data_IF_997689022521
#
_entry.id   IF_997689022521
#
_cell.length_a   1.000
_cell.length_b   1.000
_cell.length_c   1.000
_cell.angle_alpha   90.00
_cell.angle_beta   90.00
_cell.angle_gamma   90.00
#
_symmetry.space_group_name_H-M   'P 1'
#
loop_
_entity.id
_entity.type
_entity.pdbx_description
1 polymer ?
#
# COMPACT_ATOMS: atom_id res chain seq x y z
N UNK A 1 29.62 -16.36 6.92
CA UNK A 1 31.01 -16.61 5.83
C UNK A 1 30.04 -16.92 4.54
N UNK A 2 29.52 -17.67 4.21
CA UNK A 2 28.80 -18.06 2.76
C UNK A 2 28.06 -17.22 2.37
N UNK A 3 27.12 -16.63 3.26
CA UNK A 3 26.41 -15.39 2.12
C UNK A 3 26.76 -14.02 2.01
N UNK A 4 28.09 -13.92 2.87
CA UNK A 4 29.01 -12.48 2.63
C UNK A 4 29.85 -13.13 1.09
N UNK A 5 30.46 -14.38 1.03
CA UNK A 5 31.35 -14.58 -0.41
C UNK A 5 30.41 -14.75 -1.92
N UNK A 6 28.66 -15.50 -1.32
CA UNK A 6 28.24 -15.64 -2.51
C UNK A 6 27.79 -13.76 -3.14
N UNK A 7 27.38 -12.76 -2.07
CA UNK A 7 26.37 -11.38 -2.43
C UNK A 7 28.26 -11.02 -2.85
N UNK A 8 29.51 -10.99 -2.43
CA UNK A 8 30.52 -10.64 -3.04
C UNK A 8 30.86 -11.08 -4.56
N UNK A 9 30.51 -12.30 -4.83
CA UNK A 9 30.65 -12.90 -5.93
C UNK A 9 29.90 -12.29 -7.31
N UNK A 10 28.47 -12.27 -6.80
CA UNK A 10 27.75 -12.00 -7.21
C UNK A 10 27.46 -10.63 -7.86
N UNK A 11 27.56 -9.89 -7.23
CA UNK A 11 28.08 -8.35 -7.69
C UNK A 11 29.39 -7.58 -8.18
N UNK A 12 30.25 -9.06 -7.65
CA UNK A 12 31.28 -9.17 -9.02
C UNK A 12 31.29 -8.88 -9.97
N UNK A 13 31.03 -10.36 -10.14
CA UNK A 13 30.15 -11.78 -11.51
C UNK A 13 29.17 -9.77 -12.56
N UNK A 14 28.00 -9.44 -11.81
CA UNK A 14 27.41 -8.90 -12.19
C UNK A 14 26.81 -7.71 -11.64
N UNK A 15 27.42 -6.63 -11.77
CA UNK A 15 27.31 -5.74 -10.91
C UNK A 15 25.98 -4.72 -10.57
N UNK A 16 24.85 -5.41 -11.89
CA UNK A 16 23.57 -4.56 -11.61
C UNK A 16 22.66 -5.72 -10.84
N UNK A 17 23.15 -7.31 -10.35
CA UNK A 17 21.86 -8.02 -9.80
C UNK A 17 21.42 -7.43 -8.90
N UNK A 18 20.56 -8.00 -8.26
CA UNK A 18 20.06 -7.74 -7.03
C UNK A 18 20.01 -9.03 -6.22
N UNK A 19 20.27 -8.68 -5.29
CA UNK A 19 20.01 -10.18 -4.05
C UNK A 19 19.51 -9.70 -2.88
N UNK A 20 18.34 -10.27 -2.86
CA UNK A 20 16.84 -10.34 -1.59
C UNK A 20 16.74 -11.18 -0.42
N UNK A 21 17.02 -10.82 0.99
CA UNK A 21 17.17 -11.44 1.58
C UNK A 21 15.63 -11.92 2.21
N UNK A 22 15.00 -13.15 2.95
CA UNK A 22 14.06 -13.08 3.50
C UNK A 22 14.60 -13.50 5.06
N UNK A 23 14.37 -12.57 5.82
CA UNK A 23 15.14 -12.33 7.29
C UNK A 23 13.86 -11.87 7.79
N UNK A 24 13.41 -12.39 8.80
CA UNK A 24 12.32 -11.63 10.02
C UNK A 24 13.11 -11.69 11.32
N UNK A 25 14.61 -11.73 11.27
CA UNK A 25 14.71 -11.71 13.00
C UNK A 25 14.94 -10.13 12.81
N UNK A 26 15.61 -9.17 11.86
CA UNK A 26 15.62 -8.18 11.85
C UNK A 26 17.52 -7.65 11.68
N UNK A 27 18.27 -8.54 11.00
CA UNK A 27 19.53 -9.07 11.38
C UNK A 27 20.42 -7.50 11.05
N UNK A 28 21.31 -6.60 11.87
CA UNK A 28 21.91 -5.46 11.74
C UNK A 28 22.57 -5.68 10.42
N UNK A 29 22.63 -4.84 9.39
CA UNK A 29 24.09 -4.91 8.84
C UNK A 29 23.84 -6.16 7.12
N UNK A 30 22.80 -6.83 7.61
CA UNK A 30 22.42 -7.24 6.71
C UNK A 30 22.21 -7.36 5.29
N UNK A 31 21.79 -5.91 5.19
CA UNK A 31 22.13 -5.47 3.86
C UNK A 31 22.89 -4.43 3.58
N UNK A 32 24.10 -4.01 4.07
CA UNK A 32 25.08 -3.41 4.13
C UNK A 32 26.36 -4.35 3.37
N UNK A 33 27.13 -3.09 2.61
CA UNK A 33 28.68 -3.84 2.05
C UNK A 33 29.53 -4.74 2.64
N UNK A 34 29.71 -5.78 2.67
CA UNK A 34 30.65 -6.20 3.05
C UNK A 34 32.20 -5.56 3.33
N UNK A 35 32.47 -4.98 2.54
CA UNK A 35 33.81 -3.74 3.03
C UNK A 35 33.59 -2.62 4.34
N UNK A 36 31.97 -3.04 4.59
CA UNK A 36 32.34 -2.34 6.05
C UNK A 36 31.78 -2.98 7.08
N UNK A 37 32.13 -4.76 7.10
CA UNK A 37 31.38 -5.35 7.85
C UNK A 37 29.77 -5.77 7.59
N UNK A 38 28.96 -6.32 6.63
CA UNK A 38 28.20 -5.98 6.08
C UNK A 38 27.74 -7.50 5.73
N UNK A 39 26.47 -7.87 5.10
CA UNK A 39 26.55 -9.59 4.26
C UNK A 39 26.57 -9.13 2.81
N UNK A 40 25.66 -7.97 2.71
CA UNK A 40 26.11 -7.33 1.24
C UNK A 40 24.93 -7.71 0.71
N UNK A 41 23.84 -8.11 1.30
CA UNK A 41 22.57 -7.98 0.03
C UNK A 41 22.22 -6.51 -0.32
N UNK A 42 21.22 -6.45 -1.03
CA UNK A 42 20.74 -5.24 -1.44
C UNK A 42 19.25 -4.92 -0.70
N UNK A 43 18.59 -5.48 -1.01
CA UNK A 43 17.52 -5.49 -0.09
C UNK A 43 16.74 -6.52 1.04
N UNK A 44 16.24 -6.31 2.31
CA UNK A 44 15.31 -7.36 2.93
C UNK A 44 14.15 -6.97 2.75
N UNK A 45 13.10 -8.04 2.87
CA UNK A 45 11.80 -7.98 3.03
C UNK A 45 11.05 -7.79 4.41
N UNK A 46 10.29 -6.74 4.56
CA UNK A 46 9.65 -5.91 5.34
C UNK A 46 8.52 -6.58 6.00
N UNK A 47 8.97 -7.97 6.47
CA UNK A 47 7.55 -9.02 7.30
C UNK A 47 6.67 -8.24 7.93
N UNK A 48 7.15 -7.51 8.68
CA UNK A 48 6.36 -6.95 9.71
C UNK A 48 5.17 -6.59 9.53
N UNK A 49 4.97 -5.93 8.23
CA UNK A 49 4.27 -5.56 7.24
C UNK A 49 2.92 -6.30 7.48
N UNK A 50 2.77 -7.02 6.58
CA UNK A 50 1.89 -8.34 6.74
C UNK A 50 1.13 -8.79 7.76
N UNK A 51 1.79 -8.81 8.81
CA UNK A 51 1.39 -9.36 10.23
C UNK A 51 0.44 -8.12 10.91
N UNK A 52 1.02 -7.20 11.00
CA UNK A 52 0.23 -6.14 11.46
C UNK A 52 -1.06 -5.83 10.71
N UNK A 53 -1.39 -5.94 9.42
CA UNK A 53 -2.85 -6.11 8.58
C UNK A 53 -3.34 -7.25 8.78
N UNK A 54 -2.91 -8.28 9.24
CA UNK A 54 -3.30 -9.60 9.90
C UNK A 54 -4.18 -8.93 10.98
N UNK A 55 -3.23 -8.20 12.40
CA UNK A 55 -3.28 -8.32 13.10
C UNK A 55 -4.82 -7.24 13.08
N UNK A 56 -4.55 -6.01 12.52
CA UNK A 56 -5.93 -5.23 12.67
C UNK A 56 -7.35 -5.76 12.21
N UNK A 57 -7.18 -6.62 11.10
CA UNK A 57 -8.20 -7.35 10.33
C UNK A 57 -8.81 -8.78 11.28
N UNK A 58 -7.61 -9.02 12.67
CA UNK A 58 -8.55 -10.05 13.22
C UNK A 58 -8.74 -10.22 14.56
N UNK A 59 -8.31 -8.50 15.04
CA UNK A 59 -8.65 -7.98 16.13
C UNK A 59 -9.42 -6.87 16.53
N UNK A 60 -9.02 -6.22 15.53
CA UNK A 60 -10.04 -5.05 15.53
C UNK A 60 -10.50 -4.39 14.65
N UNK A 61 -11.91 -3.57 14.64
CA UNK A 61 -12.90 -3.23 14.22
C UNK A 61 -12.02 -1.19 13.30
N UNK A 62 -12.33 -0.89 12.37
CA UNK A 62 -11.91 -0.09 11.95
C UNK A 62 -11.50 1.61 12.73
N UNK A 63 -12.45 1.87 13.66
CA UNK A 63 -12.33 2.67 14.57
C UNK A 63 -11.33 2.44 15.67
N UNK A 64 -10.95 1.46 15.56
CA UNK A 64 -10.02 0.81 16.77
C UNK A 64 -8.44 0.88 16.05
N UNK A 65 -8.15 1.08 15.07
CA UNK A 65 -7.16 1.44 14.25
C UNK A 65 -6.17 2.74 14.52
N UNK A 66 -4.91 2.11 15.23
CA UNK A 66 -3.97 3.02 15.71
C UNK A 66 -3.48 3.66 14.25
N UNK A 67 -3.26 4.78 14.03
CA UNK A 67 -2.81 5.24 13.01
C UNK A 67 -1.48 5.52 13.37
N UNK A 68 -1.07 5.50 14.34
CA UNK A 68 0.35 6.36 14.76
C UNK A 68 1.13 4.69 14.71
N UNK A 69 0.44 3.71 15.22
CA UNK A 69 1.52 2.27 15.02
C UNK A 69 0.76 1.89 13.60
N UNK A 70 -0.15 2.34 13.18
CA UNK A 70 0.47 1.93 11.17
C UNK A 70 1.60 2.38 10.75
N UNK A 71 1.73 4.27 10.95
CA UNK A 71 2.69 4.92 10.30
C UNK A 71 3.89 3.99 11.15
N UNK A 72 3.99 4.27 12.15
CA UNK A 72 5.79 3.28 12.96
C UNK A 72 5.71 2.11 12.10
N UNK A 73 4.95 0.97 12.34
CA UNK A 73 5.24 -0.21 11.74
C UNK A 73 6.20 -0.28 10.18
N UNK A 74 5.03 0.97 9.36
CA UNK A 74 5.51 1.15 7.67
C UNK A 74 6.78 2.11 7.58
N UNK A 75 7.27 2.49 8.67
CA UNK A 75 8.37 3.63 9.10
C UNK A 75 9.63 3.32 10.07
N UNK A 76 9.78 1.78 10.99
CA UNK A 76 10.46 1.01 11.64
C UNK A 76 11.86 0.64 10.90
N UNK A 77 11.97 1.30 10.19
CA UNK A 77 13.52 0.87 9.20
C UNK A 77 14.61 1.25 9.72
N UNK A 78 15.62 0.06 9.67
CA UNK A 78 17.04 0.71 9.97
C UNK A 78 17.14 1.92 8.09
N UNK A 79 17.81 3.32 8.68
CA UNK A 79 18.26 4.08 7.86
C UNK A 79 19.47 3.37 7.37
N UNK A 80 19.76 3.49 5.80
CA UNK A 80 20.75 3.11 5.22
C UNK A 80 20.69 1.34 4.55
N UNK A 81 19.71 0.56 5.07
CA UNK A 81 19.38 -0.89 4.33
C UNK A 81 17.97 -0.43 3.74
N UNK A 82 17.96 -0.89 2.87
CA UNK A 82 16.75 -1.10 1.57
C UNK A 82 15.84 -2.33 2.21
N UNK A 83 14.31 -1.89 2.19
CA UNK A 83 13.40 -2.98 2.39
C UNK A 83 12.37 -2.76 1.08
N UNK A 84 11.82 -3.98 1.16
CA UNK A 84 10.30 -4.33 0.15
C UNK A 84 9.65 -4.65 0.37
N UNK A 85 8.42 -3.66 0.46
CA UNK A 85 7.29 -3.46 1.59
C UNK A 85 6.56 -4.68 0.69
N UNK A 86 5.58 -4.73 0.98
CA UNK A 86 4.05 -5.93 0.64
C UNK A 86 3.11 -5.93 1.50
N UNK A 87 2.16 -5.71 1.30
CA UNK A 87 0.04 -5.49 1.90
C UNK A 87 0.72 -7.21 2.63
N UNK A 88 0.45 -8.13 1.77
CA UNK A 88 0.50 -9.55 1.94
C UNK A 88 1.45 -10.23 0.89
N UNK A 89 1.55 -11.51 1.64
CA UNK A 89 2.38 -12.62 0.93
C UNK A 89 1.82 -13.83 0.44
N UNK A 90 2.52 -14.57 -0.30
CA UNK A 90 2.30 -15.51 -0.74
C UNK A 90 1.65 -16.82 -0.07
N UNK A 91 2.28 -16.51 1.46
CA UNK A 91 2.08 -18.02 2.64
C UNK A 91 0.53 -17.34 2.72
N UNK A 92 -0.41 -16.28 3.16
CA UNK A 92 -1.62 -15.17 3.25
C UNK A 92 -2.76 -16.20 2.10
N UNK A 93 -2.18 -16.10 1.03
CA UNK A 93 -2.43 -16.70 0.00
C UNK A 93 -2.73 -18.08 0.13
N UNK A 94 -2.51 -18.76 0.86
CA UNK A 94 -2.28 -20.29 1.27
C UNK A 94 -3.42 -20.64 2.03
N UNK A 95 -4.08 -21.99 1.55
CA UNK A 95 -4.87 -22.53 2.37
C UNK A 95 -4.40 -22.50 3.93
N UNK A 96 -5.74 -21.82 4.82
CA UNK A 96 -5.71 -21.76 5.82
C UNK A 96 -5.11 -20.56 6.61
N UNK A 97 -4.95 -19.64 5.30
CA UNK A 97 -5.14 -18.17 5.65
C UNK A 97 -6.41 -17.85 4.87
N UNK A 98 -6.13 -16.08 4.96
CA UNK A 98 -6.95 -15.25 4.14
C UNK A 98 -5.95 -14.18 3.12
N UNK A 99 -6.44 -13.95 2.37
CA UNK A 99 -5.79 -12.80 1.96
C UNK A 99 -6.55 -11.38 2.11
N UNK A 100 -5.88 -10.20 1.95
CA UNK A 100 -6.08 -9.24 2.02
C UNK A 100 -8.17 -9.16 1.99
N UNK A 101 -8.20 -9.19 0.39
CA UNK A 101 -9.30 -8.93 0.07
C UNK A 101 -10.59 -10.06 0.95
N UNK A 102 -10.36 -11.28 1.11
CA UNK A 102 -11.33 -12.34 2.05
C UNK A 102 -11.29 -12.05 3.43
N UNK A 103 -10.42 -11.45 3.77
CA UNK A 103 -10.52 -10.56 5.39
C UNK A 103 -11.20 -9.58 4.90
N UNK A 104 -11.40 -8.58 4.35
CA UNK A 104 -12.28 -7.65 4.02
C UNK A 104 -13.78 -7.79 3.62
N UNK A 105 -14.01 -8.92 2.50
CA UNK A 105 -15.34 -9.16 1.60
C UNK A 105 -16.14 -10.67 2.39
N UNK A 106 -14.95 -11.38 2.96
CA UNK A 106 -15.35 -12.70 3.10
C UNK A 106 -16.52 -13.22 2.13
N UNK A 107 -17.50 -13.71 2.55
CA UNK A 107 -18.39 -14.66 1.81
C UNK A 107 -19.00 -13.47 0.28
N UNK A 108 -18.83 -11.98 0.76
CA UNK A 108 -19.65 -11.35 -0.44
C UNK A 108 -18.99 -11.10 -1.47
N UNK A 109 -17.64 -11.44 -1.62
CA UNK A 109 -16.75 -11.29 -2.41
C UNK A 109 -17.98 -12.78 -4.19
N UNK A 110 -18.60 -13.94 -3.51
CA UNK A 110 -18.80 -14.41 -4.59
C UNK A 110 -20.47 -14.35 -4.82
N UNK A 111 -20.90 -12.97 -4.67
CA UNK A 111 -22.40 -12.14 -4.23
C UNK A 111 -22.59 -11.02 -5.10
N UNK A 112 -21.56 -10.27 -4.72
CA UNK A 112 -21.83 -8.87 -4.47
C UNK A 112 -20.23 -8.04 -5.29
N UNK A 113 -19.61 -9.01 -6.09
CA UNK A 113 -18.61 -8.47 -7.21
C UNK A 113 -19.03 -8.27 -8.48
N UNK A 114 -20.46 -8.26 -8.88
CA UNK A 114 -20.72 -8.03 -10.10
C UNK A 114 -21.39 -6.61 -9.97
N UNK A 115 -20.75 -5.65 -10.69
CA UNK A 115 -21.56 -4.40 -11.11
C UNK A 115 -22.79 -3.97 -11.30
N UNK A 116 -23.76 -5.34 -11.54
CA UNK A 116 -24.78 -5.29 -11.89
C UNK A 116 -25.93 -5.31 -10.71
N UNK A 117 -24.92 -5.85 -9.52
CA UNK A 117 -24.84 -6.25 -7.87
C UNK A 117 -25.47 -5.05 -7.24
N UNK A 118 -26.10 -5.28 -5.98
CA UNK A 118 -26.15 -3.87 -4.74
C UNK A 118 -24.79 -3.92 -4.87
N UNK A 119 -24.22 -2.52 -4.50
CA UNK A 119 -23.21 -2.49 -4.11
C UNK A 119 -23.02 -2.16 -3.01
N UNK A 120 -22.95 -3.40 -1.86
CA UNK A 120 -22.89 -3.34 -0.18
C UNK A 120 -22.15 -2.76 0.46
N UNK A 121 -22.68 -1.75 1.80
CA UNK A 121 -21.36 -1.35 2.84
C UNK A 121 -20.08 -2.21 3.08
N UNK A 122 -20.20 -3.69 2.71
CA UNK A 122 -19.27 -4.33 2.96
C UNK A 122 -18.10 -4.27 1.67
N UNK A 123 -18.94 -4.53 0.52
CA UNK A 123 -17.73 -4.23 -0.40
C UNK A 123 -17.36 -3.10 -0.78
N UNK A 124 -17.87 -1.77 -0.65
CA UNK A 124 -17.42 -0.51 -0.64
C UNK A 124 -16.39 -0.87 0.39
N UNK A 125 -16.72 -0.93 1.45
CA UNK A 125 -15.50 -1.15 2.57
C UNK A 125 -13.82 -1.73 2.26
N UNK A 126 -14.41 -3.45 2.19
CA UNK A 126 -13.43 -3.60 1.35
C UNK A 126 -12.82 -3.48 -0.12
N UNK A 127 -13.43 -2.81 -1.01
CA UNK A 127 -12.82 -2.42 -2.21
C UNK A 127 -11.52 -1.03 -1.66
N UNK A 128 -12.20 -0.11 -0.94
CA UNK A 128 -11.79 1.32 -0.47
C UNK A 128 -10.29 0.40 0.40
N UNK A 129 -10.77 -0.02 1.85
CA UNK A 129 -9.50 -0.30 2.09
C UNK A 129 -8.36 -1.42 1.43
N UNK A 130 -8.88 -2.28 0.61
CA UNK A 130 -8.00 -2.78 -0.20
C UNK A 130 -6.94 -1.89 -0.59
N UNK A 131 -7.16 -1.03 -1.34
CA UNK A 131 -6.98 0.28 -2.42
C UNK A 131 -5.85 1.10 -1.47
N UNK A 132 -6.36 1.65 -0.16
CA UNK A 132 -5.75 2.56 0.74
C UNK A 132 -4.37 1.53 1.26
N UNK A 133 -4.92 0.28 2.21
CA UNK A 133 -3.62 -0.32 2.62
C UNK A 133 -2.37 -0.83 1.81
N UNK A 134 -2.73 -1.06 0.17
CA UNK A 134 -1.79 -1.43 -0.64
C UNK A 134 -1.36 0.00 -0.88
N UNK A 135 -1.86 1.13 -1.25
CA UNK A 135 -1.16 2.56 -1.40
C UNK A 135 -0.54 2.74 -0.28
N UNK A 136 -0.89 2.83 0.87
CA UNK A 136 0.25 3.55 2.22
C UNK A 136 1.38 2.68 2.62
N UNK A 137 0.99 1.02 2.09
CA UNK A 137 2.36 0.75 2.18
C UNK A 137 3.50 0.39 0.80
N UNK A 138 2.84 0.91 -0.19
CA UNK A 138 3.40 1.39 -1.26
C UNK A 138 4.42 2.56 -1.07
N UNK A 139 4.00 3.43 -0.81
CA UNK A 139 4.28 5.30 -0.43
C UNK A 139 4.98 5.01 0.78
N UNK A 140 4.55 4.32 1.85
CA UNK A 140 5.56 4.59 3.25
C UNK A 140 6.28 3.01 3.76
N UNK A 141 6.18 2.36 2.88
CA UNK A 141 6.68 1.22 3.86
C UNK A 141 8.40 0.49 3.04
N UNK A 142 8.61 1.21 2.19
CA UNK A 142 10.00 0.57 1.42
C UNK A 142 10.79 1.42 0.62
N UNK A 143 11.64 0.78 0.09
CA UNK A 143 12.62 1.68 -1.15
C UNK A 143 12.26 0.52 -1.85
N UNK A 144 11.11 -0.71 -2.23
CA UNK A 144 10.52 -1.90 -3.00
C UNK A 144 9.26 -1.92 -2.96
N UNK A 145 8.94 -2.40 -3.67
CA UNK A 145 7.04 -2.82 -3.56
C UNK A 145 7.32 -4.46 -4.12
N UNK A 146 6.61 -5.16 -3.24
CA UNK A 146 6.19 -6.47 -4.36
C UNK A 146 4.56 -6.82 -3.74
N UNK A 147 4.48 -7.46 -4.68
CA UNK A 147 2.63 -8.40 -4.84
C UNK A 147 2.76 -9.77 -5.42
N UNK A 148 2.33 -10.31 -4.52
CA UNK A 148 1.85 -11.22 -5.37
C UNK A 148 1.14 -11.87 -6.11
N UNK A 149 0.96 -12.70 -7.22
CA UNK A 149 0.17 -12.51 -7.93
C UNK A 149 -1.47 -12.87 -7.28
N UNK A 150 -2.17 -12.00 -8.27
CA UNK A 150 -3.45 -12.22 -7.87
C UNK A 150 -4.07 -10.99 -7.01
N UNK A 151 -3.00 -10.95 -6.35
CA UNK A 151 -3.69 -10.05 -4.72
C UNK A 151 -3.88 -8.38 -5.37
N UNK A 152 -3.25 -7.94 -6.64
CA UNK A 152 -3.29 -6.92 -7.42
C UNK A 152 -4.87 -6.40 -7.58
N UNK A 153 -5.47 -7.47 -8.13
CA UNK A 153 -6.86 -6.92 -8.13
C UNK A 153 -8.27 -7.96 -7.21
N UNK A 154 -7.26 -8.18 -6.41
CA UNK A 154 -8.07 -8.71 -4.98
C UNK A 154 -8.69 -10.30 -5.27
N UNK A 155 -7.47 -11.15 -5.82
CA UNK A 155 -8.14 -12.58 -5.99
C UNK A 155 -8.92 -13.10 -4.99
N UNK A 156 -10.21 -13.86 -5.89
CA UNK A 156 -11.18 -14.50 -4.66
C UNK A 156 -10.54 -15.95 -3.72
N UNK A 157 -11.04 -16.25 -2.77
CA UNK A 157 -10.55 -17.82 -2.72
C UNK A 157 -9.34 -17.99 -2.20
N UNK A 158 -8.66 -19.00 -1.96
CA UNK A 158 -7.22 -19.35 -1.78
C UNK A 158 -6.71 -20.50 -2.79
N UNK A 159 -4.86 -20.46 -2.80
CA UNK A 159 -4.44 -21.27 -3.40
C UNK A 159 -3.64 -22.56 -2.52
N UNK A 160 -4.15 -23.86 -2.83
CA UNK A 160 -4.06 -25.37 -2.90
C UNK A 160 -3.51 -26.35 -3.35
N UNK A 161 -2.17 -26.58 -3.23
CA UNK A 161 -1.40 -27.46 -4.14
C UNK A 161 -2.03 -28.93 -3.55
N UNK A 162 -1.87 -29.44 -5.18
CA UNK A 162 -2.42 -31.20 -4.84
C UNK A 162 -1.43 -31.91 -4.32
N UNK A 163 -2.45 -32.50 -2.87
CA UNK A 163 -2.03 -33.11 -1.59
C UNK A 163 -2.54 -34.39 -0.94
N UNK A 164 -2.29 -35.42 -0.40
CA UNK A 164 -3.34 -36.47 0.15
C UNK A 164 -4.89 -35.14 0.85
N UNK A 165 -4.41 -34.25 1.65
CA UNK A 165 -5.45 -33.69 2.25
C UNK A 165 -6.80 -32.78 1.51
N UNK A 166 -6.79 -32.82 -0.09
CA UNK A 166 -7.60 -32.14 -0.76
C UNK A 166 -7.51 -33.58 -2.13
N UNK A 167 -7.66 -34.72 -1.86
CA UNK A 167 -7.58 -36.03 -3.02
C UNK A 167 -6.73 -35.59 -4.30
N UNK A 168 -5.61 -35.11 -4.17
CA UNK A 168 -4.73 -34.19 -5.04
C UNK A 168 -5.63 -33.46 -6.05
N UNK A 169 -6.24 -32.19 -5.79
CA UNK A 169 -6.96 -31.72 -6.01
C UNK A 169 -6.20 -30.19 -7.19
N UNK A 170 -6.10 -29.96 -8.24
CA UNK A 170 -5.32 -28.75 -8.80
C UNK A 170 -6.36 -27.41 -9.13
N UNK A 171 -7.68 -28.08 -8.51
CA UNK A 171 -8.64 -27.09 -8.54
C UNK A 171 -8.17 -25.39 -7.89
N UNK A 172 -7.85 -25.65 -6.83
CA UNK A 172 -7.16 -24.45 -6.16
C UNK A 172 -5.67 -23.81 -6.62
N UNK A 173 -4.91 -24.92 -7.47
CA UNK A 173 -3.49 -24.41 -7.75
C UNK A 173 -3.95 -23.55 -9.40
N UNK A 174 -4.36 -22.96 -9.44
CA UNK A 174 -4.61 -21.32 -10.56
C UNK A 174 -5.01 -19.97 -10.31
N UNK A 175 -4.65 -19.73 -11.23
CA UNK A 175 -5.14 -17.92 -11.14
C UNK A 175 -6.46 -17.60 -12.11
N UNK A 176 -7.13 -16.91 -11.39
CA UNK A 176 -8.39 -16.88 -12.35
C UNK A 176 -8.59 -15.34 -13.02
N UNK A 177 -7.06 -14.74 -13.82
CA UNK A 177 -6.95 -14.02 -14.45
C UNK A 177 -7.99 -13.44 -15.09
N UNK A 178 -9.01 -13.84 -15.80
CA UNK A 178 -10.14 -13.28 -17.01
C UNK A 178 -10.86 -12.61 -15.85
N UNK A 179 -10.56 -12.94 -14.34
CA UNK A 179 -12.01 -11.49 -13.63
C UNK A 179 -12.05 -10.50 -13.84
N UNK A 180 -10.38 -9.55 -14.51
CA UNK A 180 -9.66 -8.38 -14.38
C UNK A 180 -10.56 -8.38 -16.10
N UNK A 181 -10.76 -8.62 -16.27
CA UNK A 181 -11.06 -8.61 -18.34
C UNK A 181 -12.73 -8.59 -18.45
N UNK A 182 -13.20 -9.16 -17.05
CA UNK A 182 -15.04 -9.30 -17.11
C UNK A 182 -15.22 -7.52 -16.77
N UNK A 183 -15.76 -6.80 -17.67
CA UNK A 183 -15.86 -5.47 -17.48
C UNK A 183 -17.68 -5.57 -16.64
N UNK A 184 -18.22 -7.02 -16.42
CA UNK A 184 -19.24 -7.17 -16.09
C UNK A 184 -19.06 -7.19 -14.09
N UNK A 185 -17.84 -7.24 -13.84
CA UNK A 185 -16.78 -7.63 -12.05
C UNK A 185 -16.09 -6.27 -11.84
N UNK A 186 -16.02 -6.62 -10.30
CA UNK A 186 -15.72 -5.52 -9.73
C UNK A 186 -13.79 -5.43 -9.72
N UNK A 187 -13.19 -6.52 -9.63
CA UNK A 187 -11.75 -7.09 -9.79
C UNK A 187 -11.22 -5.85 -10.66
N UNK A 188 -11.72 -5.39 -11.74
CA UNK A 188 -10.84 -4.72 -13.19
C UNK A 188 -10.57 -3.25 -12.29
N UNK A 189 -11.29 -2.87 -11.23
CA UNK A 189 -11.73 -1.31 -10.51
C UNK A 189 -10.30 -1.97 -9.74
N UNK A 190 -9.75 -2.54 -9.12
CA UNK A 190 -8.97 -2.76 -8.07
C UNK A 190 -7.45 -3.49 -8.94
N UNK A 191 -7.73 -3.98 -10.24
CA UNK A 191 -6.53 -3.91 -11.12
C UNK A 191 -5.79 -3.10 -12.02
N UNK A 192 -6.95 -1.62 -12.19
CA UNK A 192 -6.91 -0.55 -12.79
C UNK A 192 -6.19 0.11 -11.96
N UNK A 193 -6.49 0.33 -10.38
CA UNK A 193 -6.38 1.15 -9.34
C UNK A 193 -4.68 0.58 -9.15
N UNK A 194 -4.30 -0.66 -9.09
CA UNK A 194 -2.74 -1.35 -9.02
C UNK A 194 -2.07 -0.52 -9.96
N UNK A 195 -2.34 -0.70 -11.63
CA UNK A 195 -1.68 -0.05 -12.73
C UNK A 195 -1.58 1.15 -12.52
N UNK A 196 -2.32 2.30 -11.94
CA UNK A 196 -2.44 4.01 -11.13
C UNK A 196 -1.13 3.77 -10.79
N UNK A 197 -1.38 3.26 -9.44
CA UNK A 197 -0.32 3.39 -8.51
C UNK A 197 1.00 2.67 -9.21
N UNK A 198 1.26 1.65 -9.87
CA UNK A 198 2.76 1.88 -10.01
C UNK A 198 3.07 2.75 -11.51
N UNK A 199 2.54 3.27 -12.27
CA UNK A 199 2.39 3.92 -13.23
C UNK A 199 2.55 5.71 -12.17
N UNK A 200 2.19 5.77 -11.60
CA UNK A 200 2.25 7.63 -10.76
C UNK A 200 3.92 6.82 -10.06
N UNK A 201 4.11 5.95 -9.67
CA UNK A 201 5.28 5.61 -8.94
C UNK A 201 6.40 5.99 -10.03
N UNK A 202 6.32 5.39 -11.18
CA UNK A 202 7.31 5.23 -12.27
C UNK A 202 7.50 6.79 -12.41
N UNK A 203 6.46 8.09 -12.42
CA UNK A 203 6.45 9.13 -12.75
C UNK A 203 6.63 10.16 -11.94
N UNK A 204 6.71 9.59 -10.47
CA UNK A 204 7.53 10.44 -9.02
C UNK A 204 8.30 10.12 -8.61
N UNK A 205 8.74 8.99 -9.10
CA UNK A 205 9.99 7.40 -8.04
C UNK A 205 9.59 7.90 -6.56
N UNK A 206 8.85 7.80 -5.76
CA UNK A 206 9.12 7.30 -4.22
C UNK A 206 9.39 6.60 -3.55
N UNK A 207 9.73 5.37 -3.93
CA UNK A 207 10.26 4.29 -3.81
C UNK A 207 11.85 4.16 -3.76
N UNK A 208 12.44 5.27 -5.06
CA UNK A 208 13.79 6.00 -4.56
C UNK A 208 13.82 7.31 -3.90
N UNK A 209 12.69 8.27 -3.32
CA UNK A 209 12.96 9.07 -2.72
C UNK A 209 13.71 8.47 -1.14
N UNK A 210 14.02 9.53 -0.52
CA UNK A 210 13.78 9.34 1.25
C UNK A 210 12.55 9.53 2.13
N UNK A 211 13.11 8.61 2.86
CA UNK A 211 11.90 8.44 3.83
C UNK A 211 10.84 9.43 4.12
N UNK A 212 9.38 9.28 4.23
CA UNK A 212 8.33 10.30 3.95
C UNK A 212 9.01 11.49 5.47
N UNK A 213 8.37 12.48 5.04
CA UNK A 213 8.11 13.83 6.62
C UNK A 213 6.80 13.44 7.09
N UNK A 214 6.16 12.33 8.25
CA UNK A 214 5.01 12.19 8.53
C UNK A 214 4.51 14.04 9.24
N UNK A 215 3.32 14.89 8.61
CA UNK A 215 3.41 15.80 9.41
C UNK A 215 2.02 15.58 10.37
N UNK A 216 0.74 14.18 10.13
CA UNK A 216 -0.47 13.99 10.45
C UNK A 216 -0.35 12.63 10.94
N UNK A 217 -0.80 12.06 12.18
CA UNK A 217 -1.16 10.72 12.52
C UNK A 217 -2.37 11.14 13.37
N UNK A 218 -3.07 11.63 13.17
CA UNK A 218 -4.17 11.66 13.86
C UNK A 218 -5.59 10.61 14.43
N UNK A 219 -5.65 9.89 15.45
CA UNK A 219 -6.15 9.17 16.29
C UNK A 219 -7.56 9.29 16.10
N UNK A 220 -8.25 10.36 16.41
CA UNK A 220 -9.60 10.82 16.56
C UNK A 220 -10.38 10.93 14.48
N UNK A 221 -10.06 11.65 14.23
CA UNK A 221 -10.32 11.65 12.59
C UNK A 221 -9.59 10.77 12.09
N UNK A 222 -8.74 9.79 11.81
CA UNK A 222 -7.97 8.80 11.60
C UNK A 222 -7.18 8.72 10.57
N UNK A 223 -6.82 10.16 10.51
CA UNK A 223 -6.19 11.32 9.16
C UNK A 223 -4.76 10.81 9.63
N UNK A 224 -4.04 10.10 8.36
CA UNK A 224 -3.11 10.19 8.40
C UNK A 224 -1.90 10.75 7.13
N UNK A 225 -1.27 12.07 7.43
CA UNK A 225 -0.81 12.61 5.98
C UNK A 225 0.78 12.81 6.26
N UNK A 226 1.57 12.93 5.53
CA UNK A 226 2.87 12.78 4.69
C UNK A 226 3.42 13.58 3.78
N UNK A 227 4.50 13.69 3.60
CA UNK A 227 5.51 14.20 2.17
C UNK A 227 6.59 12.96 1.86
N UNK A 228 6.02 12.46 0.59
CA UNK A 228 7.63 12.20 -0.05
C UNK A 228 7.55 12.22 -1.53
N UNK A 229 9.19 12.34 -2.13
CA UNK A 229 8.79 12.86 -3.35
C UNK A 229 8.41 13.94 -3.81
N UNK A 230 7.84 14.60 -3.05
CA UNK A 230 7.48 16.25 -3.73
C UNK A 230 5.69 15.90 -3.39
N UNK A 231 5.16 14.55 -3.39
CA UNK A 231 4.27 14.75 -3.12
C UNK A 231 3.24 15.23 -1.68
N UNK A 232 2.51 15.40 -1.50
CA UNK A 232 1.35 15.27 -0.68
C UNK A 232 0.57 14.56 -0.45
N UNK A 233 0.41 13.55 1.06
CA UNK A 233 -0.57 12.07 0.52
C UNK A 233 -1.68 12.11 2.00
N UNK A 234 -2.69 11.85 1.48
CA UNK A 234 -3.57 12.51 2.32
C UNK A 234 -4.20 10.83 2.49
N UNK A 235 -4.35 10.31 3.51
CA UNK A 235 -5.50 9.19 4.09
C UNK A 235 -6.70 9.00 5.04
N UNK A 236 -7.49 9.12 4.59
CA UNK A 236 -8.89 9.06 5.83
C UNK A 236 -9.12 7.85 5.84
N UNK A 237 -8.61 7.41 7.32
CA UNK A 237 -9.10 5.72 7.32
C UNK A 237 -10.47 5.47 8.17
N UNK A 238 -10.76 7.14 8.61
CA UNK A 238 -12.17 6.67 9.15
C UNK A 238 -13.34 5.76 8.94
N UNK A 239 -14.02 5.04 9.79
CA UNK A 239 -15.14 4.17 8.65
C UNK A 239 -16.56 4.81 8.56
N UNK A 240 -16.53 6.29 8.81
CA UNK A 240 -17.75 7.04 9.00
C UNK A 240 -18.11 8.24 8.38
N UNK A 241 -16.87 9.17 8.84
CA UNK A 241 -16.37 10.49 8.53
C UNK A 241 -15.59 11.04 7.24
N UNK A 242 -16.67 12.14 6.71
CA UNK A 242 -15.23 12.43 5.60
C UNK A 242 -15.44 13.85 6.16
N UNK A 243 -14.31 14.58 5.96
CA UNK A 243 -14.19 16.14 6.64
C UNK A 243 -13.95 17.12 5.59
N UNK A 244 -14.61 18.07 5.24
CA UNK A 244 -14.52 19.41 4.64
C UNK A 244 -13.78 20.11 4.86
N UNK A 245 -12.97 20.85 4.10
CA UNK A 245 -12.17 22.11 4.74
C UNK A 245 -11.03 21.76 5.45
N UNK A 246 -10.70 20.38 5.48
CA UNK A 246 -9.59 19.83 6.55
C UNK A 246 -8.01 19.83 6.31
N UNK A 247 -7.45 20.67 7.03
CA UNK A 247 -6.27 21.35 6.90
C UNK A 247 -4.89 20.61 7.29
N UNK A 248 -4.33 20.84 5.95
CA UNK A 248 -3.18 19.03 5.55
C UNK A 248 -1.46 20.34 5.35
N UNK A 249 -0.85 20.58 6.24
CA UNK A 249 0.50 21.04 6.80
C UNK A 249 1.13 20.41 5.12
N UNK A 250 2.15 21.33 4.54
CA UNK A 250 2.41 21.28 3.29
C UNK A 250 4.22 22.33 3.41
N UNK A 251 5.37 22.03 2.90
CA UNK A 251 6.59 21.88 2.88
C UNK A 251 6.55 23.52 1.97
N UNK A 252 6.40 23.26 0.57
CA UNK A 252 7.02 23.62 -0.52
C UNK A 252 5.14 25.00 -0.71
N UNK A 253 5.47 25.92 -0.66
CA UNK A 253 4.33 27.11 -1.44
C UNK A 253 4.20 26.53 -2.65
N UNK A 254 2.80 26.43 -2.84
CA UNK A 254 2.49 26.69 -4.52
C UNK A 254 0.79 26.06 -4.84
N UNK A 255 0.49 25.45 -5.96
CA UNK A 255 -0.59 25.07 -6.24
C UNK A 255 -0.60 23.94 -6.33
N UNK A 256 -0.97 22.97 -5.85
CA UNK A 256 -1.39 21.34 -5.61
C UNK A 256 -2.54 20.87 -6.58
N UNK A 257 -2.51 19.62 -6.97
CA UNK A 257 -3.01 18.72 -8.14
C UNK A 257 -3.78 17.76 -7.65
N UNK A 258 -4.61 17.08 -7.89
CA UNK A 258 -4.31 15.64 -7.13
C UNK A 258 -3.60 14.72 -8.80
N UNK A 259 -3.05 13.57 -8.47
CA UNK A 259 -2.63 12.72 -9.49
C UNK A 259 -2.92 11.69 -9.05
N UNK A 260 -3.80 11.12 -7.77
CA UNK A 260 -4.13 10.00 -7.54
C UNK A 260 -4.92 10.72 -6.85
N UNK A 261 -6.47 9.54 -7.28
CA UNK A 261 -7.96 9.30 -5.96
C UNK A 261 -8.50 7.97 -5.68
N UNK A 262 -7.86 7.34 -5.25
CA UNK A 262 -8.73 6.30 -4.60
C UNK A 262 -10.26 6.39 -4.78
N UNK A 263 -10.87 7.21 -4.70
CA UNK A 263 -12.35 7.45 -4.98
C UNK A 263 -12.70 7.70 -6.12
N UNK A 264 -11.97 7.62 -7.21
CA UNK A 264 -12.07 7.80 -8.47
C UNK A 264 -12.95 6.58 -9.18
N UNK A 265 -13.61 6.89 -9.64
CA UNK A 265 -14.71 6.02 -10.42
C UNK A 265 -14.01 4.80 -11.45
N UNK A 266 -13.11 5.11 -11.94
CA UNK A 266 -12.42 4.18 -12.86
C UNK A 266 -11.34 3.15 -11.68
N UNK A 267 -11.81 3.72 -10.35
CA UNK A 267 -11.10 2.66 -9.27
C UNK A 267 -12.39 2.10 -8.63
N UNK A 268 -13.56 2.02 -8.92
CA UNK A 268 -14.43 1.37 -8.15
C UNK A 268 -15.03 2.51 -6.68
N UNK A 269 -14.45 3.68 -6.81
CA UNK A 269 -15.23 4.64 -5.71
C UNK A 269 -16.00 5.43 -6.31
N UNK A 270 -16.87 6.32 -5.20
CA UNK A 270 -17.81 7.05 -5.66
C UNK A 270 -17.68 8.59 -6.53
N UNK A 271 -16.47 8.76 -6.61
CA UNK A 271 -16.09 10.16 -7.37
C UNK A 271 -16.57 11.50 -6.95
N UNK A 272 -15.79 11.57 -6.05
CA UNK A 272 -16.76 12.63 -4.85
C UNK A 272 -15.64 13.45 -4.68
N UNK A 273 -14.33 13.45 -5.37
CA UNK A 273 -13.61 15.33 -5.83
C UNK A 273 -13.68 14.84 -7.16
N UNK A 274 -13.60 16.16 -7.84
CA UNK A 274 -13.55 16.76 -9.03
C UNK A 274 -11.28 16.90 -9.29
N UNK A 275 -11.19 16.05 -10.11
CA UNK A 275 -9.68 16.29 -10.74
C UNK A 275 -9.04 17.33 -10.95
N UNK A 276 -10.13 18.25 -11.53
CA UNK A 276 -9.42 19.43 -12.17
C UNK A 276 -9.58 20.70 -10.99
N UNK A 277 -9.61 20.43 -9.43
CA UNK A 277 -9.86 21.19 -8.30
C UNK A 277 -8.27 21.66 -8.04
N UNK A 278 -7.77 22.72 -7.61
CA UNK A 278 -6.88 23.10 -7.30
C UNK A 278 -6.56 23.67 -5.95
N UNK A 279 -5.46 22.68 -5.45
CA UNK A 279 -5.19 23.29 -4.13
C UNK A 279 -4.01 24.11 -3.78
N UNK A 280 -4.58 25.51 -3.02
CA UNK A 280 -3.47 26.50 -2.98
C UNK A 280 -2.97 26.47 -1.64
N UNK A 281 -1.60 26.76 -1.30
CA UNK A 281 -0.76 27.01 0.09
C UNK A 281 -1.29 28.46 0.43
N UNK A 282 -1.51 28.56 1.99
CA UNK A 282 -1.49 29.43 2.60
C UNK A 282 -0.14 29.45 3.83
N UNK A 283 0.60 30.47 3.13
CA UNK A 283 1.79 30.92 4.27
C UNK A 283 1.62 30.96 5.85
N UNK A 284 1.49 30.12 6.47
CA UNK A 284 1.09 29.88 8.15
C UNK A 284 1.69 28.61 8.35
N UNK A 285 1.79 28.21 9.83
CA UNK A 285 2.73 27.43 10.06
C UNK A 285 1.11 26.10 10.29
N UNK A 286 1.13 25.11 9.94
CA UNK A 286 0.63 23.86 9.97
C UNK A 286 1.44 22.49 10.58
N UNK A 287 0.85 21.94 11.74
CA UNK A 287 1.45 20.48 12.10
C UNK A 287 3.08 20.36 11.22
N UNK A 288 3.81 21.29 11.89
CA UNK A 288 5.41 21.59 11.94
C UNK A 288 5.48 21.46 10.49
N UNK A 289 4.97 22.00 9.64
CA UNK A 289 5.09 22.39 8.36
C UNK A 289 5.24 24.24 7.59
N UNK A 290 5.80 24.69 7.22
CA UNK A 290 6.16 26.21 6.41
C UNK A 290 4.27 26.52 6.21
N UNK A 291 3.78 25.67 5.16
CA UNK A 291 2.39 26.07 4.72
C UNK A 291 1.08 25.46 5.22
N UNK A 292 -0.22 25.87 4.72
CA UNK A 292 -0.74 24.52 4.78
C UNK A 292 -1.74 24.49 3.50
N UNK A 293 -2.84 23.37 3.27
CA UNK A 293 -3.36 23.76 2.30
C UNK A 293 -4.98 23.08 2.97
N UNK A 294 -6.14 23.08 2.58
CA UNK A 294 -7.70 22.81 2.57
C UNK A 294 -8.19 21.69 1.79
N UNK A 295 -8.27 20.29 2.14
CA UNK A 295 -9.06 19.41 1.21
C UNK A 295 -10.55 19.29 1.82
N UNK A 296 -11.25 18.85 0.55
CA UNK A 296 -12.39 17.35 1.23
C UNK A 296 -11.43 15.92 0.98
N UNK A 297 -11.67 15.28 2.08
CA UNK A 297 -11.09 14.19 2.10
C UNK A 297 -12.32 12.84 2.40
N UNK A 298 -13.43 12.43 1.67
CA UNK A 298 -13.80 11.59 1.80
C UNK A 298 -13.67 10.72 2.71
N UNK A 299 -14.27 10.10 3.77
CA UNK A 299 -14.59 8.88 4.26
C UNK A 299 -13.33 7.62 3.31
N UNK A 300 -12.92 6.63 4.09
CA UNK A 300 -12.30 5.70 3.20
C UNK A 300 -11.80 5.96 2.02
N UNK A 301 -10.67 7.12 1.73
CA UNK A 301 -10.41 7.70 0.65
C UNK A 301 -8.61 7.90 1.02
N UNK A 302 -8.47 8.34 0.03
CA UNK A 302 -6.79 8.95 -0.41
C UNK A 302 -6.35 9.25 -1.38
N UNK A 303 -5.90 10.76 -1.01
CA UNK A 303 -5.27 11.40 -2.18
C UNK A 303 -3.92 11.77 -2.08
N UNK A 304 -3.16 11.78 -3.36
CA UNK A 304 -1.76 11.98 -3.59
C UNK A 304 -1.85 13.11 -4.79
N UNK A 305 -1.23 14.14 -3.98
CA UNK A 305 -1.34 15.76 -4.81
C UNK A 305 0.15 15.52 -5.01
N UNK A 306 0.43 16.57 -6.22
CA UNK A 306 1.56 16.82 -6.21
C UNK A 306 1.57 18.81 -7.03
N UNK A 307 2.70 19.11 -6.74
CA UNK A 307 2.92 20.57 -6.67
C UNK A 307 2.38 20.79 -8.87
N UNK A 308 1.45 21.73 -9.08
CA UNK A 308 1.50 21.71 -10.05
C UNK A 308 2.67 22.07 -11.87
N UNK A 309 3.36 22.24 -11.18
CA UNK A 309 4.79 22.63 -12.04
C UNK A 309 5.79 21.31 -11.78
N UNK A 310 5.77 20.12 -11.37
CA UNK A 310 6.06 19.20 -11.15
C UNK A 310 6.00 17.98 -12.17
#
# INVERSE_FOLDING_TARGET
>A
MYLALANEMLHRLYPECITVAEDVSGMPALCLPHSIGGVGFDYRLAMAIPDMYIKLHKEKSDIEWDIGNLAFTLTNRRHGEKTIAYAESHDQALVGDKTLMMWLCDKEMYTHMSVLTEFTPVIERGMALHKMIRLVTHALGGEGYLNFEGNEFGHPEWLDFPRAGNNNSFWYARRQLNLTEDSLLRYRFLNEFDRAMQTTEEKYGWLHAPQAYISLKHEGDKVLVFERAGLLWIFNFHPTNSFTDYRVGVETPGTYRIVLDTDDKEFGGLGRNLKETRFFTTDMEWNGRRNFLQVYIPTRTALVLALEDS
#
